data_IF_316807146155
#
_entry.id   IF_316807146155
#
_cell.length_a   1.000
_cell.length_b   1.000
_cell.length_c   1.000
_cell.angle_alpha   90.00
_cell.angle_beta   90.00
_cell.angle_gamma   90.00
#
_symmetry.space_group_name_H-M   'P 1'
#
loop_
_entity.id
_entity.type
_entity.pdbx_description
1 polymer ?
#
# COMPACT_ATOMS: atom_id res chain seq x y z
N UNK A 1 22.26 1.98 6.98
CA UNK A 1 22.29 3.37 7.08
C UNK A 1 20.71 3.06 8.31
N UNK A 2 19.98 2.41 7.93
CA UNK A 2 18.72 1.99 9.34
C UNK A 2 19.10 2.29 10.26
N UNK A 3 20.47 2.10 10.62
CA UNK A 3 20.56 1.93 12.55
C UNK A 3 21.15 3.11 12.76
N UNK A 4 21.65 4.24 11.95
CA UNK A 4 21.57 5.23 12.03
C UNK A 4 20.37 6.18 12.58
N UNK A 5 19.42 5.58 12.25
CA UNK A 5 18.41 6.77 12.45
C UNK A 5 17.25 5.74 13.74
N UNK A 6 17.04 5.58 14.84
CA UNK A 6 16.62 4.80 15.98
C UNK A 6 15.29 5.15 15.80
N UNK A 7 14.71 5.95 15.26
CA UNK A 7 13.26 6.57 15.28
C UNK A 7 12.59 6.16 14.27
N UNK A 8 13.52 4.84 13.38
CA UNK A 8 12.66 3.81 12.23
C UNK A 8 13.04 2.55 12.94
N UNK A 9 12.18 2.54 14.12
CA UNK A 9 12.30 1.23 14.71
C UNK A 9 12.29 -0.21 14.02
N UNK A 10 13.07 -1.24 13.60
CA UNK A 10 13.22 -2.63 12.54
C UNK A 10 14.20 -3.67 12.91
N UNK A 11 14.28 -4.07 14.46
CA UNK A 11 14.52 -5.14 14.83
C UNK A 11 14.18 -6.12 13.80
N UNK A 12 13.19 -6.30 13.71
CA UNK A 12 12.25 -7.68 12.50
C UNK A 12 13.18 -7.51 11.42
N UNK A 13 14.31 -6.87 10.79
CA UNK A 13 14.34 -6.49 9.64
C UNK A 13 16.24 -6.96 9.85
N UNK A 14 16.59 -6.86 11.09
CA UNK A 14 18.25 -7.38 11.11
C UNK A 14 18.24 -8.59 10.86
N UNK A 15 18.18 -9.46 9.70
CA UNK A 15 18.02 -10.88 9.54
C UNK A 15 19.37 -11.43 9.84
N UNK A 16 20.46 -11.04 9.07
CA UNK A 16 22.16 -11.42 9.33
C UNK A 16 22.25 -11.37 10.79
N UNK A 17 21.84 -10.36 11.14
CA UNK A 17 22.62 -10.35 13.07
C UNK A 17 22.01 -10.92 13.85
N UNK A 18 20.43 -11.25 13.59
CA UNK A 18 19.53 -12.38 14.28
C UNK A 18 19.97 -13.55 13.91
N UNK A 19 20.49 -14.23 12.79
CA UNK A 19 20.98 -15.88 12.04
C UNK A 19 22.48 -15.62 12.72
N UNK A 20 22.87 -14.46 12.81
CA UNK A 20 24.45 -14.78 13.46
C UNK A 20 24.50 -15.22 14.52
N UNK A 21 23.66 -14.31 15.51
CA UNK A 21 23.45 -14.53 16.85
C UNK A 21 23.01 -16.00 17.08
N UNK A 22 22.14 -16.54 16.63
CA UNK A 22 21.37 -17.71 16.12
C UNK A 22 22.80 -18.99 16.19
N UNK A 23 23.30 -18.61 15.32
CA UNK A 23 24.48 -19.38 15.24
C UNK A 23 25.68 -19.75 15.91
N UNK A 24 26.17 -18.45 16.65
CA UNK A 24 27.30 -18.14 17.87
C UNK A 24 26.87 -18.98 18.80
N UNK A 25 25.35 -18.86 19.25
CA UNK A 25 24.79 -19.38 20.58
C UNK A 25 24.86 -21.18 20.18
N UNK A 26 24.41 -21.51 19.58
CA UNK A 26 24.29 -22.77 19.30
C UNK A 26 22.90 -23.16 19.25
N UNK A 27 22.15 -22.04 18.88
CA UNK A 27 20.71 -21.90 18.73
C UNK A 27 19.86 -22.31 17.51
N UNK A 28 20.11 -23.83 16.68
CA UNK A 28 19.92 -24.05 16.11
C UNK A 28 18.89 -25.03 15.57
N UNK A 29 18.33 -25.65 16.55
CA UNK A 29 17.35 -26.97 16.73
C UNK A 29 16.07 -26.52 15.67
N UNK A 30 16.03 -24.90 15.80
CA UNK A 30 14.95 -24.83 15.48
C UNK A 30 14.58 -23.76 13.97
N UNK A 31 15.97 -24.06 13.00
CA UNK A 31 16.27 -23.37 11.91
C UNK A 31 16.05 -24.38 10.76
N UNK A 32 15.69 -24.40 9.97
CA UNK A 32 15.80 -25.06 8.73
C UNK A 32 16.39 -25.64 7.70
N UNK A 33 17.56 -24.53 8.44
CA UNK A 33 18.97 -25.05 7.26
C UNK A 33 20.28 -24.15 8.40
N UNK A 34 21.18 -24.68 8.94
CA UNK A 34 22.71 -24.61 9.16
C UNK A 34 24.22 -23.98 8.73
N UNK A 35 23.97 -24.36 7.10
CA UNK A 35 24.72 -24.02 7.05
C UNK A 35 24.76 -22.75 5.62
N UNK A 36 25.23 -21.80 6.51
CA UNK A 36 25.70 -20.62 6.11
C UNK A 36 27.03 -20.09 5.95
N UNK A 37 28.03 -20.52 4.45
CA UNK A 37 29.35 -20.28 4.38
C UNK A 37 29.58 -19.35 4.36
N UNK A 38 29.12 -18.05 4.11
CA UNK A 38 29.33 -17.17 3.64
C UNK A 38 29.12 -15.77 4.38
N UNK A 39 28.62 -16.61 5.85
CA UNK A 39 28.16 -15.27 6.69
C UNK A 39 29.46 -14.91 7.61
N UNK A 40 29.37 -13.54 7.90
CA UNK A 40 30.54 -13.43 8.58
C UNK A 40 29.75 -13.10 10.26
N UNK A 41 29.99 -13.66 10.91
CA UNK A 41 29.57 -14.17 12.59
C UNK A 41 29.48 -12.77 13.41
N UNK A 42 30.93 -12.21 12.91
CA UNK A 42 31.11 -10.80 13.73
C UNK A 42 30.87 -9.80 12.98
N UNK A 43 30.41 -9.75 11.57
CA UNK A 43 30.17 -8.66 11.12
C UNK A 43 28.85 -9.25 9.62
N UNK A 44 28.10 -9.14 10.53
CA UNK A 44 26.56 -10.31 9.41
C UNK A 44 26.26 -9.62 8.01
N UNK A 45 26.56 -8.01 8.07
CA UNK A 45 26.13 -7.27 7.11
C UNK A 45 27.25 -7.29 6.36
N UNK A 46 28.04 -7.91 6.55
CA UNK A 46 29.35 -7.88 5.48
C UNK A 46 29.27 -9.00 4.35
N UNK A 47 29.07 -8.47 2.79
CA UNK A 47 29.03 -9.47 1.74
C UNK A 47 30.36 -10.08 1.27
N UNK A 48 30.27 -10.98 0.62
CA UNK A 48 31.20 -11.80 -0.35
C UNK A 48 31.82 -10.84 -1.38
N UNK A 49 32.61 -11.10 -2.23
CA UNK A 49 33.19 -9.89 -3.37
C UNK A 49 31.84 -10.33 -4.43
N UNK A 50 31.30 -11.85 -4.62
CA UNK A 50 30.46 -12.44 -5.13
C UNK A 50 29.06 -11.94 -5.15
N UNK A 51 28.86 -11.80 -3.63
CA UNK A 51 27.59 -11.24 -3.19
C UNK A 51 27.51 -9.98 -3.52
N UNK A 52 28.60 -8.78 -3.20
CA UNK A 52 28.64 -7.81 -3.64
C UNK A 52 28.04 -7.27 -5.29
N UNK A 53 29.05 -8.60 -6.07
CA UNK A 53 28.61 -8.25 -7.28
C UNK A 53 27.14 -8.15 -8.23
N UNK A 54 26.43 -8.97 -7.17
CA UNK A 54 25.15 -9.50 -7.61
C UNK A 54 24.73 -8.11 -7.15
N UNK A 55 24.54 -7.44 -5.73
CA UNK A 55 23.96 -5.97 -5.33
C UNK A 55 24.40 -4.73 -6.46
N UNK A 56 25.21 -5.16 -6.59
CA UNK A 56 25.65 -4.04 -7.75
C UNK A 56 25.35 -3.93 -9.28
N UNK A 57 25.09 -5.16 -9.53
CA UNK A 57 24.30 -5.25 -11.20
C UNK A 57 22.85 -5.02 -10.66
N UNK A 58 22.46 -5.48 -9.58
CA UNK A 58 20.73 -5.35 -9.11
C UNK A 58 20.90 -3.36 -9.44
N UNK A 59 21.63 -2.77 -8.48
CA UNK A 59 21.92 -1.32 -8.57
C UNK A 59 21.80 -0.81 -9.63
N UNK A 60 22.82 -1.40 -10.71
CA UNK A 60 23.14 -0.84 -12.09
C UNK A 60 21.95 -0.84 -12.66
N UNK A 61 20.88 -2.04 -12.65
CA UNK A 61 19.74 -2.36 -13.71
C UNK A 61 19.00 -1.26 -12.56
N UNK A 62 18.62 -0.50 -11.96
CA UNK A 62 17.52 0.22 -11.80
C UNK A 62 17.85 1.90 -11.96
N UNK A 63 19.27 1.78 -11.99
CA UNK A 63 19.90 3.01 -12.01
C UNK A 63 19.62 3.38 -13.30
N UNK A 64 20.11 2.42 -14.65
CA UNK A 64 20.32 2.74 -15.93
C UNK A 64 19.33 1.90 -17.05
N UNK A 65 18.46 0.81 -16.27
CA UNK A 65 17.75 0.20 -17.36
C UNK A 65 16.72 0.88 -17.79
N UNK A 66 16.10 1.76 -19.25
CA UNK A 66 15.23 2.58 -19.58
C UNK A 66 13.55 1.97 -18.86
N UNK A 67 13.76 0.95 -19.35
CA UNK A 67 12.33 -0.17 -18.40
C UNK A 67 11.75 0.44 -17.49
N UNK A 68 12.58 0.24 -16.36
CA UNK A 68 12.95 0.16 -15.05
C UNK A 68 12.33 1.90 -14.74
N UNK A 69 13.45 2.44 -15.03
CA UNK A 69 13.60 4.36 -15.29
C UNK A 69 12.28 4.46 -15.54
N UNK A 70 11.50 4.00 -17.00
CA UNK A 70 10.37 4.73 -16.94
C UNK A 70 9.28 4.28 -16.35
N UNK A 71 9.09 2.71 -15.95
CA UNK A 71 7.98 2.08 -15.18
C UNK A 71 8.51 3.42 -13.59
N UNK A 72 9.24 4.05 -13.09
CA UNK A 72 9.30 4.29 -11.67
C UNK A 72 9.18 5.85 -12.21
N UNK A 73 9.03 6.13 -13.26
CA UNK A 73 8.93 7.99 -13.52
C UNK A 73 7.59 7.84 -13.56
N UNK A 74 6.58 6.86 -14.49
CA UNK A 74 5.21 6.72 -13.92
C UNK A 74 5.40 6.95 -12.51
N UNK A 75 5.36 6.12 -11.81
CA UNK A 75 4.70 5.67 -10.22
C UNK A 75 5.19 7.18 -9.72
N UNK A 76 6.41 7.61 -9.32
CA UNK A 76 6.38 9.00 -8.83
C UNK A 76 5.37 9.82 -9.60
N UNK A 77 5.61 9.95 -10.85
CA UNK A 77 4.49 11.14 -11.34
C UNK A 77 2.92 11.65 -10.98
N UNK A 78 2.66 9.97 -10.94
CA UNK A 78 1.22 9.78 -11.08
C UNK A 78 0.78 8.87 -9.64
N UNK A 79 1.75 7.90 -8.70
CA UNK A 79 1.33 7.48 -7.55
C UNK A 79 0.87 8.32 -6.39
N UNK A 80 0.17 7.85 -5.52
CA UNK A 80 -0.64 8.92 -4.40
C UNK A 80 -0.76 7.75 -3.11
N UNK A 81 -0.27 8.56 -2.14
CA UNK A 81 -0.11 8.10 -0.79
C UNK A 81 -1.40 7.80 -0.68
N UNK A 82 -2.49 8.58 -1.09
CA UNK A 82 -3.81 8.32 -0.39
C UNK A 82 -4.61 8.96 -1.93
N UNK A 83 -5.85 8.98 -2.49
CA UNK A 83 -6.29 9.85 -3.13
C UNK A 83 -8.08 9.92 -2.41
N UNK A 84 -8.49 11.06 -2.40
CA UNK A 84 -9.79 11.32 -2.12
C UNK A 84 -10.87 10.94 -3.63
N UNK A 85 -11.68 10.46 -3.60
CA UNK A 85 -12.58 10.47 -5.04
C UNK A 85 -13.62 9.86 -4.83
N UNK A 86 -14.69 10.81 -5.11
CA UNK A 86 -16.54 10.45 -4.69
C UNK A 86 -16.75 9.81 -3.12
N UNK A 87 -16.15 10.90 -2.03
CA UNK A 87 -16.28 10.80 -0.86
C UNK A 87 -16.03 9.65 -0.46
N UNK A 88 -15.04 8.74 -1.42
CA UNK A 88 -13.84 7.59 -0.77
C UNK A 88 -12.28 8.10 -1.25
N UNK A 89 -12.08 7.44 0.29
CA UNK A 89 -10.58 7.43 0.46
C UNK A 89 -9.87 6.06 0.01
N UNK A 90 -9.18 6.49 -1.23
CA UNK A 90 -8.32 5.42 -1.46
C UNK A 90 -7.04 5.54 -1.25
N UNK A 91 -6.27 4.08 -0.41
CA UNK A 91 -5.02 4.08 0.05
C UNK A 91 -4.63 2.71 -0.60
N UNK A 92 -2.72 2.40 -0.34
CA UNK A 92 -2.73 1.51 -0.41
C UNK A 92 -3.23 0.30 0.82
N UNK A 93 -3.05 0.69 2.21
CA UNK A 93 -2.90 -0.40 2.90
C UNK A 93 -3.83 0.07 4.14
N UNK A 94 -3.36 1.17 4.74
CA UNK A 94 -4.08 1.62 5.71
C UNK A 94 -3.95 3.38 6.28
N UNK A 95 -4.62 3.86 6.85
CA UNK A 95 -4.15 5.03 7.72
C UNK A 95 -3.66 4.37 9.25
N UNK A 96 -2.77 4.34 9.70
CA UNK A 96 -2.31 3.96 11.04
C UNK A 96 -3.17 4.35 11.95
N UNK A 97 -3.64 3.28 13.39
CA UNK A 97 -4.32 3.37 13.90
C UNK A 97 -3.84 2.31 15.15
N UNK A 98 -4.32 2.91 16.59
CA UNK A 98 -4.00 2.09 17.57
C UNK A 98 -5.18 1.07 18.48
N UNK A 99 -5.33 0.46 19.26
CA UNK A 99 -6.43 -0.88 19.26
C UNK A 99 -7.20 -0.03 20.02
N UNK A 100 -6.94 1.18 20.51
CA UNK A 100 -8.16 2.42 20.65
C UNK A 100 -8.97 3.26 20.18
N UNK A 101 -8.65 3.12 18.85
CA UNK A 101 -9.30 3.71 17.82
C UNK A 101 -8.69 5.36 17.70
N UNK A 102 -7.82 5.67 17.84
CA UNK A 102 -6.83 6.51 17.71
C UNK A 102 -6.17 6.10 16.70
N UNK A 103 -5.86 7.55 15.65
CA UNK A 103 -5.12 7.32 15.00
C UNK A 103 -3.68 7.16 15.49
N UNK A 104 -2.54 6.38 15.20
CA UNK A 104 -1.26 6.03 15.70
C UNK A 104 -0.39 7.35 15.23
N UNK A 105 0.86 7.45 16.14
CA UNK A 105 1.41 8.71 15.68
C UNK A 105 2.69 8.31 15.35
N UNK A 106 3.13 8.83 14.17
CA UNK A 106 4.90 8.45 13.93
C UNK A 106 5.23 10.16 13.22
N UNK A 107 6.58 9.77 13.95
CA UNK A 107 7.14 11.10 13.83
C UNK A 107 6.57 12.16 14.07
N UNK A 108 6.05 12.40 15.19
CA UNK A 108 4.95 13.76 15.71
C UNK A 108 3.73 14.04 14.70
N UNK A 109 3.33 12.98 13.47
CA UNK A 109 2.33 13.15 12.77
C UNK A 109 1.99 12.14 12.69
N UNK A 110 0.14 12.55 12.57
CA UNK A 110 -0.85 11.29 12.54
C UNK A 110 -1.85 11.85 11.60
N UNK A 111 -2.87 10.61 11.26
CA UNK A 111 -4.22 10.67 10.36
C UNK A 111 -3.37 11.36 9.05
N UNK A 112 -3.69 12.60 8.54
CA UNK A 112 -3.72 13.08 6.97
C UNK A 112 -2.59 13.65 7.29
N UNK A 113 -2.07 14.52 8.28
CA UNK A 113 -0.82 14.65 8.19
C UNK A 113 0.14 13.84 8.34
N UNK A 114 -0.03 12.52 8.73
CA UNK A 114 1.24 11.54 8.54
C UNK A 114 0.83 10.98 7.08
N UNK A 115 -0.19 10.81 6.19
CA UNK A 115 0.14 10.55 4.74
C UNK A 115 0.73 11.73 3.95
N UNK A 116 -0.05 13.06 4.06
CA UNK A 116 0.64 14.05 3.70
C UNK A 116 2.42 14.27 3.47
N UNK A 117 3.18 13.88 4.39
CA UNK A 117 4.40 13.68 4.93
C UNK A 117 4.51 12.88 4.35
N UNK A 118 4.33 11.62 4.37
CA UNK A 118 4.91 10.45 3.31
C UNK A 118 4.34 10.58 1.83
N UNK A 119 3.47 11.40 1.18
CA UNK A 119 3.33 11.71 0.06
C UNK A 119 4.17 12.47 -0.64
N UNK A 120 4.79 13.67 0.36
CA UNK A 120 5.81 14.87 0.13
C UNK A 120 7.08 13.49 0.25
N UNK A 121 7.21 13.15 0.87
CA UNK A 121 8.62 12.19 1.05
C UNK A 121 8.74 11.51 -0.39
N UNK A 122 8.20 10.69 -0.80
CA UNK A 122 7.61 10.03 -2.15
C UNK A 122 7.85 11.05 -3.17
N UNK A 123 7.05 12.07 -2.70
CA UNK A 123 7.51 13.27 -4.29
C UNK A 123 9.12 13.86 -4.13
N UNK A 124 9.25 14.53 -2.91
CA UNK A 124 11.13 14.18 -2.88
C UNK A 124 11.73 13.44 -3.56
N UNK A 125 11.96 12.22 -2.97
CA UNK A 125 12.63 10.79 -3.45
C UNK A 125 12.70 10.63 -4.88
N UNK A 126 11.86 10.35 -5.48
CA UNK A 126 10.97 10.45 -6.62
C UNK A 126 11.64 11.81 -7.60
N UNK A 127 11.42 12.79 -7.40
CA UNK A 127 12.06 14.03 -8.04
C UNK A 127 13.98 13.70 -8.25
N UNK A 128 14.39 13.22 -6.92
CA UNK A 128 15.84 13.28 -7.09
C UNK A 128 16.21 12.08 -7.75
N UNK A 129 15.44 10.74 -7.87
CA UNK A 129 15.94 9.76 -8.70
C UNK A 129 15.71 10.22 -9.88
N UNK A 130 14.81 10.71 -10.59
CA UNK A 130 14.50 11.15 -11.68
C UNK A 130 15.47 12.41 -12.24
N UNK A 131 15.94 13.11 -11.18
CA UNK A 131 17.41 13.64 -11.39
C UNK A 131 18.67 13.46 -12.06
N UNK A 132 18.69 11.83 -11.47
CA UNK A 132 19.75 11.06 -11.35
C UNK A 132 20.59 11.60 -9.85
N UNK A 133 20.31 12.46 -9.03
CA UNK A 133 21.12 12.40 -7.57
C UNK A 133 20.89 11.96 -6.69
N UNK A 134 22.06 11.86 -6.12
CA UNK A 134 22.28 10.98 -4.77
C UNK A 134 20.86 11.42 -3.42
N UNK A 135 20.52 10.13 -3.28
CA UNK A 135 19.52 10.22 -2.15
C UNK A 135 20.23 10.75 -0.80
N UNK A 136 19.00 11.37 -0.22
CA UNK A 136 19.89 11.67 1.25
C UNK A 136 19.78 10.55 2.58
N UNK A 137 20.73 9.81 3.33
CA UNK A 137 20.68 8.61 3.83
C UNK A 137 19.30 8.70 4.59
N UNK A 138 18.87 9.78 5.12
CA UNK A 138 17.67 9.83 6.10
C UNK A 138 16.43 9.41 5.14
N UNK A 139 16.28 9.93 3.69
CA UNK A 139 15.47 9.95 3.25
C UNK A 139 15.39 7.93 2.57
N UNK A 140 16.16 7.83 2.38
CA UNK A 140 16.62 5.91 2.21
C UNK A 140 16.26 5.20 3.25
N UNK A 141 16.40 5.88 4.71
CA UNK A 141 16.38 4.72 5.73
C UNK A 141 14.79 5.09 5.69
N UNK A 142 14.18 5.91 5.88
CA UNK A 142 12.68 6.45 5.52
C UNK A 142 11.72 5.66 4.85
N UNK A 143 12.18 5.41 3.57
CA UNK A 143 11.59 4.83 2.12
C UNK A 143 11.54 3.37 2.35
N UNK A 144 13.00 2.77 3.33
CA UNK A 144 12.77 1.57 3.96
C UNK A 144 11.78 1.11 4.77
N UNK A 145 11.92 1.97 5.44
CA UNK A 145 10.56 1.68 6.43
C UNK A 145 9.71 2.56 6.41
N UNK A 146 9.04 2.52 5.35
CA UNK A 146 7.48 2.98 4.76
C UNK A 146 7.55 1.67 3.80
N UNK A 147 8.28 0.79 3.72
CA UNK A 147 7.94 -0.53 3.01
C UNK A 147 7.66 -1.58 4.13
N UNK A 148 8.14 -1.45 5.03
CA UNK A 148 8.01 -2.62 5.87
C UNK A 148 8.40 -2.00 7.61
N UNK A 149 7.64 -1.14 8.07
CA UNK A 149 7.93 -0.44 9.68
C UNK A 149 6.10 -0.50 9.73
N UNK A 150 6.01 -0.85 11.10
CA UNK A 150 4.94 -1.08 12.01
C UNK A 150 3.42 0.03 11.35
N UNK A 151 4.29 1.10 12.09
CA UNK A 151 3.62 2.25 11.59
C UNK A 151 3.44 3.28 10.23
N UNK A 152 4.01 2.67 9.42
CA UNK A 152 3.78 2.31 7.39
C UNK A 152 2.31 2.65 6.97
N UNK A 153 1.79 3.94 6.28
CA UNK A 153 0.76 3.29 5.77
C UNK A 153 0.67 1.88 4.55
N UNK A 154 2.12 1.87 4.03
CA UNK A 154 1.93 1.14 3.21
C UNK A 154 2.37 -0.43 3.69
N UNK A 155 2.11 -0.98 5.19
CA UNK A 155 2.77 -1.89 5.78
C UNK A 155 1.92 -2.93 6.22
N UNK A 156 0.93 -2.50 6.93
CA UNK A 156 -0.25 -3.22 7.41
C UNK A 156 0.17 -4.16 8.43
N UNK A 157 1.31 -4.11 8.76
CA UNK A 157 1.16 -5.66 9.75
C UNK A 157 1.91 -5.23 10.99
N UNK A 158 2.11 -6.34 11.68
CA UNK A 158 2.83 -5.95 13.23
C UNK A 158 4.52 -5.92 13.04
N UNK A 159 4.59 -7.53 12.45
CA UNK A 159 5.95 -7.71 11.89
C UNK A 159 5.77 -8.53 10.70
N UNK A 160 6.96 -7.90 9.92
CA UNK A 160 7.58 -8.85 8.83
C UNK A 160 7.80 -10.02 9.25
N UNK A 161 7.44 -11.15 8.76
CA UNK A 161 7.99 -12.83 9.01
C UNK A 161 8.62 -13.51 8.01
N UNK A 162 9.05 -12.83 7.52
CA UNK A 162 10.19 -13.16 5.90
C UNK A 162 11.39 -13.91 6.77
N UNK A 163 11.89 -13.30 7.78
CA UNK A 163 13.01 -14.36 8.43
C UNK A 163 12.28 -15.76 9.19
N UNK A 164 11.08 -15.39 9.78
CA UNK A 164 11.02 -16.78 10.23
C UNK A 164 10.30 -17.81 9.06
N UNK A 165 9.82 -17.14 8.17
CA UNK A 165 9.42 -18.20 7.10
C UNK A 165 10.43 -18.71 5.98
N UNK A 166 11.75 -18.15 5.89
CA UNK A 166 12.59 -18.85 5.55
C UNK A 166 13.83 -20.03 6.18
N UNK A 167 13.75 -18.97 7.54
CA UNK A 167 14.89 -19.58 8.01
C UNK A 167 13.89 -20.85 9.86
N UNK A 168 12.96 -20.47 9.79
CA UNK A 168 12.42 -21.24 11.13
C UNK A 168 11.56 -22.12 10.73
N UNK A 169 11.45 -23.21 11.16
CA UNK A 169 11.13 -24.65 11.12
C UNK A 169 9.11 -24.36 11.70
N UNK A 170 9.11 -23.85 12.60
CA UNK A 170 8.32 -23.22 13.33
C UNK A 170 6.61 -22.60 12.48
N UNK A 171 6.18 -23.24 12.05
CA UNK A 171 4.92 -22.99 11.18
C UNK A 171 4.06 -21.86 11.77
N UNK A 172 4.09 -21.90 13.16
CA UNK A 172 3.31 -20.48 14.25
C UNK A 172 3.92 -19.55 13.93
N UNK A 173 5.16 -19.12 14.36
CA UNK A 173 5.84 -18.14 14.13
C UNK A 173 6.06 -17.49 12.54
N UNK A 174 5.25 -18.19 11.52
CA UNK A 174 5.36 -17.61 10.50
C UNK A 174 4.18 -16.49 10.24
N UNK A 175 3.16 -16.54 11.21
CA UNK A 175 1.88 -15.97 10.77
C UNK A 175 1.84 -14.11 10.95
N UNK A 176 1.83 -14.00 10.60
CA UNK A 176 1.38 -12.38 10.10
C UNK A 176 0.52 -11.62 10.65
N UNK A 177 0.34 -11.07 12.16
CA UNK A 177 -0.80 -10.40 12.63
C UNK A 177 -1.24 -8.91 11.75
N UNK A 178 -2.08 -8.57 11.20
CA UNK A 178 -3.10 -7.21 10.95
C UNK A 178 -3.21 -6.70 12.12
N UNK A 179 -2.72 -5.81 11.75
CA UNK A 179 -2.91 -4.53 12.54
C UNK A 179 -4.19 -4.07 13.28
N UNK A 180 -5.16 -3.32 14.24
CA UNK A 180 -6.29 -3.04 14.61
C UNK A 180 -6.97 -2.15 13.28
N UNK A 181 -6.02 -2.02 12.56
CA UNK A 181 -6.75 -0.80 11.12
C UNK A 181 -8.15 -1.38 10.76
N UNK A 182 -7.95 -2.90 10.61
CA UNK A 182 -9.37 -3.98 10.04
C UNK A 182 -10.55 -4.04 11.17
N UNK A 183 -10.04 -4.18 12.09
CA UNK A 183 -10.57 -3.90 13.63
C UNK A 183 -11.43 -2.56 14.28
N UNK A 184 -10.66 -1.64 13.75
CA UNK A 184 -11.01 -0.74 13.95
C UNK A 184 -11.85 0.40 12.90
N UNK A 185 -12.20 -0.24 11.53
CA UNK A 185 -12.83 0.05 10.39
C UNK A 185 -14.65 -0.68 10.59
N UNK A 186 -14.21 -2.06 11.74
CA UNK A 186 -15.92 -2.09 12.00
C UNK A 186 -16.72 -1.04 13.44
N UNK A 187 -16.01 -0.05 14.05
CA UNK A 187 -16.39 0.79 14.86
C UNK A 187 -16.46 1.83 14.44
N UNK A 188 -17.91 2.32 14.55
CA UNK A 188 -19.00 3.91 14.27
C UNK A 188 -17.99 4.80 14.73
N UNK A 189 -17.24 4.73 16.37
CA UNK A 189 -16.42 5.98 16.33
C UNK A 189 -15.09 6.02 15.28
N UNK A 190 -14.58 4.93 15.35
CA UNK A 190 -13.52 5.22 14.17
C UNK A 190 -13.78 5.63 12.55
N UNK A 191 -14.83 5.09 12.26
CA UNK A 191 -15.76 5.90 10.93
C UNK A 191 -15.63 7.07 10.93
N UNK A 192 -16.21 8.04 11.90
CA UNK A 192 -16.54 8.80 12.03
C UNK A 192 -15.51 10.02 12.20
N UNK A 193 -14.59 9.26 13.28
CA UNK A 193 -12.92 10.04 13.10
C UNK A 193 -12.43 10.24 11.60
N UNK A 194 -12.45 8.96 10.41
CA UNK A 194 -12.39 8.66 9.12
C UNK A 194 -13.01 10.11 8.51
N UNK A 195 -14.54 10.27 8.59
CA UNK A 195 -14.91 10.70 8.12
C UNK A 195 -14.65 12.61 8.49
N UNK A 196 -14.44 12.59 9.58
CA UNK A 196 -14.07 14.10 10.50
C UNK A 196 -12.80 14.44 9.87
N UNK A 197 -11.90 13.87 9.26
CA UNK A 197 -10.31 13.49 9.11
C UNK A 197 -10.25 14.04 7.74
N UNK A 198 -11.14 13.60 6.84
CA UNK A 198 -11.16 13.06 5.73
C UNK A 198 -11.77 13.54 4.68
N UNK A 199 -13.19 13.79 4.97
CA UNK A 199 -14.62 14.10 4.45
C UNK A 199 -15.02 13.20 3.47
N UNK A 200 -14.94 12.00 4.02
CA UNK A 200 -15.09 11.05 3.79
C UNK A 200 -16.52 9.90 3.84
N UNK A 201 -16.79 8.79 2.79
CA UNK A 201 -18.06 7.98 3.67
C UNK A 201 -17.39 6.78 3.67
N UNK A 202 -16.54 6.61 3.02
CA UNK A 202 -15.92 4.92 2.73
C UNK A 202 -14.17 5.03 2.42
N UNK A 203 -13.63 3.85 3.03
CA UNK A 203 -12.25 3.52 2.66
C UNK A 203 -12.08 2.77 1.03
N UNK A 204 -11.11 3.01 0.64
CA UNK A 204 -11.26 1.57 -0.93
C UNK A 204 -9.46 1.21 -0.30
N UNK A 205 -9.66 -0.09 -0.61
CA UNK A 205 -8.00 -0.29 0.49
C UNK A 205 -7.50 -1.76 -0.53
N UNK A 206 -6.33 -1.96 -0.39
CA UNK A 206 -5.59 -3.17 -0.62
C UNK A 206 -4.61 -3.81 0.26
N UNK A 207 -3.64 -4.30 -0.23
CA UNK A 207 -2.36 -5.09 0.12
C UNK A 207 -2.53 -6.36 0.56
N UNK A 208 -3.55 -6.54 1.22
CA UNK A 208 -3.88 -7.98 1.67
C UNK A 208 -5.10 -8.68 0.78
N UNK A 209 -4.78 -9.61 0.11
CA UNK A 209 -5.74 -9.96 -0.67
C UNK A 209 -6.90 -10.45 0.23
N UNK A 210 -7.94 -10.43 -0.66
CA UNK A 210 -9.38 -11.02 -0.16
C UNK A 210 -9.33 -12.49 -0.53
N UNK A 211 -9.16 -13.42 0.73
CA UNK A 211 -9.42 -14.49 0.17
C UNK A 211 -10.73 -15.19 0.14
N UNK A 212 -11.02 -15.52 -1.11
CA UNK A 212 -12.01 -15.29 -1.21
C UNK A 212 -12.78 -17.04 -1.67
N UNK A 213 -11.87 -17.87 -1.60
CA UNK A 213 -11.90 -19.25 -1.39
C UNK A 213 -12.37 -19.31 -0.29
N UNK A 214 -12.38 -19.12 1.32
CA UNK A 214 -12.70 -18.90 2.14
C UNK A 214 -14.06 -18.14 2.45
N UNK A 215 -14.76 -17.74 0.80
CA UNK A 215 -15.61 -16.69 1.42
C UNK A 215 -15.70 -15.67 1.73
N UNK A 216 -14.57 -14.73 1.85
CA UNK A 216 -14.67 -13.55 2.26
C UNK A 216 -15.16 -12.89 1.34
N UNK A 217 -15.60 -11.28 1.87
CA UNK A 217 -16.28 -10.92 1.23
C UNK A 217 -15.34 -9.04 0.33
N UNK A 218 -15.80 -8.48 -0.56
CA UNK A 218 -14.53 -7.30 -0.96
C UNK A 218 -14.79 -6.16 -0.05
N UNK A 219 -16.46 -5.99 0.72
CA UNK A 219 -16.98 -5.05 1.56
C UNK A 219 -17.60 -5.61 2.38
N UNK A 220 -17.24 -4.53 3.40
CA UNK A 220 -17.99 -4.97 5.19
C UNK A 220 -19.51 -4.65 4.59
N UNK A 221 -20.03 -4.98 5.50
CA UNK A 221 -21.78 -5.42 5.07
C UNK A 221 -22.38 -3.95 5.33
N UNK A 222 -21.92 -2.86 6.11
CA UNK A 222 -21.93 -1.21 5.71
C UNK A 222 -21.86 -0.73 4.72
N UNK A 223 -20.73 -1.36 3.72
CA UNK A 223 -20.31 -0.69 3.02
C UNK A 223 -19.23 0.14 2.94
N UNK A 224 -18.87 0.54 4.08
CA UNK A 224 -17.86 1.71 4.28
C UNK A 224 -16.22 1.19 4.21
N UNK A 225 -16.23 -0.19 4.39
CA UNK A 225 -14.65 -0.93 4.05
C UNK A 225 -14.88 -1.38 2.93
N UNK A 226 -14.07 -1.46 2.29
CA UNK A 226 -13.81 -1.88 0.61
C UNK A 226 -12.01 -2.57 0.17
N UNK A 227 -12.34 -3.41 0.23
CA UNK A 227 -10.99 -4.24 0.02
C UNK A 227 -10.96 -4.49 -1.44
N UNK A 228 -10.11 -3.96 -2.13
CA UNK A 228 -10.04 -3.96 -3.69
C UNK A 228 -9.03 -5.06 -3.96
N UNK A 229 -8.29 -5.96 -3.09
CA UNK A 229 -7.05 -6.36 -3.58
C UNK A 229 -7.76 -7.98 -3.96
N UNK A 230 -7.66 -8.54 -4.87
CA UNK A 230 -7.85 -9.53 -5.21
C UNK A 230 -6.61 -10.70 -5.56
N UNK A 231 -5.49 -9.81 -5.85
CA UNK A 231 -4.23 -10.73 -5.85
C UNK A 231 -4.02 -11.59 -7.00
N UNK A 232 -3.71 -10.95 -8.31
CA UNK A 232 -3.44 -11.27 -9.51
C UNK A 232 -2.23 -12.72 -10.08
N UNK A 233 -2.30 -13.76 -8.41
CA UNK A 233 -1.33 -14.30 -8.52
C UNK A 233 -1.69 -15.58 -8.55
N UNK A 234 -1.10 -16.67 -8.66
CA UNK A 234 -1.50 -18.14 -8.61
C UNK A 234 -1.78 -18.39 -7.33
N UNK A 235 -0.82 -17.86 -6.53
CA UNK A 235 -0.87 -18.24 -4.81
C UNK A 235 -2.17 -17.44 -4.24
N UNK A 236 -2.95 -17.14 -4.98
CA UNK A 236 -4.51 -16.13 -4.76
C UNK A 236 -5.60 -16.84 -5.90
N UNK A 237 -5.40 -17.88 -6.24
CA UNK A 237 -6.21 -18.57 -7.78
C UNK A 237 -5.91 -16.87 -8.99
N UNK A 238 -5.17 -16.37 -8.55
CA UNK A 238 -5.14 -15.65 -10.71
C UNK A 238 -6.36 -14.67 -10.33
N UNK A 239 -7.33 -14.45 -9.17
CA UNK A 239 -8.37 -13.83 -9.43
C UNK A 239 -8.79 -12.87 -8.96
N UNK A 240 -8.62 -11.49 -10.11
CA UNK A 240 -8.74 -10.00 -9.84
C UNK A 240 -9.75 -9.14 -9.20
N UNK A 241 -9.86 -8.36 -8.47
CA UNK A 241 -11.20 -7.79 -7.73
C UNK A 241 -11.44 -6.24 -9.00
N UNK A 242 -12.66 -6.23 -9.22
CA UNK A 242 -12.47 -4.30 -9.17
C UNK A 242 -14.07 -3.89 -8.54
N UNK A 243 -13.49 -2.31 -8.75
CA UNK A 243 -14.82 -1.71 -7.75
C UNK A 243 -15.37 -0.78 -8.73
N UNK A 244 -16.70 -1.04 -9.41
CA UNK A 244 -17.28 -0.24 -10.14
C UNK A 244 -18.39 0.73 -9.82
N UNK A 245 -18.35 2.04 -9.89
CA UNK A 245 -18.84 2.89 -9.43
C UNK A 245 -20.32 3.45 -10.84
N UNK A 246 -20.76 2.99 -10.54
CA UNK A 246 -22.12 4.09 -11.33
C UNK A 246 -23.02 4.99 -11.28
N UNK A 247 -23.91 5.67 -11.88
CA UNK A 247 -24.48 6.76 -11.05
C UNK A 247 -25.62 6.10 -9.98
N UNK A 248 -25.91 5.04 -10.22
CA UNK A 248 -27.04 4.49 -9.37
C UNK A 248 -26.43 3.34 -8.35
N UNK A 249 -25.31 2.91 -8.61
CA UNK A 249 -24.67 1.64 -7.64
C UNK A 249 -23.40 1.46 -7.18
N UNK A 250 -22.96 0.67 -6.40
CA UNK A 250 -21.75 0.61 -6.30
C UNK A 250 -21.31 -0.67 -6.17
N UNK A 251 -20.43 -1.17 -6.98
CA UNK A 251 -20.21 -3.12 -6.81
C UNK A 251 -18.96 -3.22 -7.35
N UNK A 252 -18.72 -4.51 -6.44
CA UNK A 252 -17.79 -5.50 -6.48
C UNK A 252 -17.75 -6.73 -8.11
N UNK A 253 -16.62 -6.62 -8.66
CA UNK A 253 -16.85 -7.85 -9.70
C UNK A 253 -15.41 -8.69 -9.23
N UNK A 254 -15.87 -9.91 -9.18
CA UNK A 254 -14.66 -10.74 -9.01
C UNK A 254 -14.38 -11.36 -10.42
N UNK A 255 -13.18 -10.47 -11.02
CA UNK A 255 -12.75 -11.57 -12.34
C UNK A 255 -12.67 -12.83 -12.69
N UNK A 256 -12.99 -13.34 -13.98
CA UNK A 256 -12.76 -14.65 -13.79
C UNK A 256 -11.31 -14.78 -13.92
N UNK A 257 -10.83 -16.35 -14.05
CA UNK A 257 -9.65 -17.00 -14.17
C UNK A 257 -8.84 -17.05 -15.61
N UNK A 258 -7.61 -16.40 -15.96
CA UNK A 258 -7.01 -16.89 -17.43
C UNK A 258 -7.66 -18.34 -17.91
N UNK A 259 -7.78 -19.33 -17.17
CA UNK A 259 -8.69 -20.82 -17.30
C UNK A 259 -9.99 -20.74 -17.65
N UNK A 260 -10.72 -19.84 -16.91
CA UNK A 260 -12.09 -20.15 -17.21
C UNK A 260 -12.58 -18.55 -18.11
N UNK A 261 -11.85 -17.88 -18.30
CA UNK A 261 -11.64 -17.22 -19.61
C UNK A 261 -11.41 -17.95 -21.11
N UNK A 262 -10.27 -18.70 -20.99
CA UNK A 262 -10.08 -19.39 -21.95
C UNK A 262 -10.82 -20.23 -22.46
N UNK A 263 -11.98 -21.19 -21.62
CA UNK A 263 -12.33 -21.86 -21.61
C UNK A 263 -14.03 -21.25 -21.91
N UNK A 264 -14.11 -20.36 -21.54
CA UNK A 264 -15.72 -19.40 -22.08
C UNK A 264 -15.30 -19.41 -23.61
N UNK A 265 -14.38 -18.36 -24.36
CA UNK A 265 -13.85 -17.90 -25.52
C UNK A 265 -13.43 -19.22 -26.37
N UNK A 266 -13.24 -20.25 -25.94
CA UNK A 266 -13.31 -21.54 -26.92
C UNK A 266 -14.58 -21.50 -27.36
N UNK A 267 -15.54 -22.02 -26.14
CA UNK A 267 -17.22 -22.47 -26.15
C UNK A 267 -18.13 -21.01 -26.85
N UNK A 268 -17.42 -20.26 -27.30
CA UNK A 268 -18.10 -18.89 -27.79
C UNK A 268 -18.89 -18.17 -26.66
N UNK A 269 -18.84 -18.54 -25.68
CA UNK A 269 -19.47 -18.21 -24.26
C UNK A 269 -19.05 -17.00 -23.67
N UNK A 270 -19.66 -15.61 -22.85
CA UNK A 270 -19.46 -15.11 -21.82
C UNK A 270 -18.49 -15.88 -20.44
N UNK A 271 -17.22 -15.09 -20.02
CA UNK A 271 -16.84 -15.59 -18.90
C UNK A 271 -18.11 -15.28 -17.98
N UNK A 272 -17.64 -16.04 -17.20
CA UNK A 272 -18.75 -15.87 -15.41
C UNK A 272 -18.48 -14.54 -14.82
N UNK A 273 -18.95 -14.16 -14.29
CA UNK A 273 -18.46 -12.36 -13.29
C UNK A 273 -19.49 -12.79 -12.17
N UNK A 274 -18.76 -12.81 -11.19
CA UNK A 274 -19.44 -13.01 -10.04
C UNK A 274 -19.30 -11.24 -9.48
N UNK A 275 -20.78 -10.78 -9.01
CA UNK A 275 -21.04 -9.53 -8.92
C UNK A 275 -21.55 -9.03 -7.64
N UNK A 276 -20.73 -8.31 -6.64
CA UNK A 276 -21.33 -8.15 -5.05
C UNK A 276 -21.73 -7.05 -5.13
N UNK A 277 -23.24 -6.57 -5.12
CA UNK A 277 -23.82 -5.59 -4.86
C UNK A 277 -23.13 -4.66 -3.48
N UNK A 278 -22.79 -3.63 -3.50
CA UNK A 278 -22.35 -2.94 -2.67
C UNK A 278 -23.34 -1.69 -1.46
N UNK A 279 -23.62 -0.78 -2.73
CA UNK A 279 -24.34 0.28 -2.06
C UNK A 279 -25.21 -0.05 -3.63
N UNK A 280 -26.19 0.21 -3.36
CA UNK A 280 -27.45 1.59 -4.33
C UNK A 280 -27.89 3.16 -4.07
N UNK A 281 -27.94 3.77 -4.62
CA UNK A 281 -28.14 5.07 -4.65
C UNK A 281 -29.36 5.36 -4.98
N UNK A 282 -30.65 5.97 -4.04
CA UNK A 282 -32.03 6.11 -3.99
C UNK A 282 -31.96 7.32 -5.16
N UNK A 283 -30.82 8.17 -5.36
CA UNK A 283 -30.98 8.70 -6.37
C UNK A 283 -30.20 8.76 -7.22
N UNK A 284 -30.22 9.09 -8.80
CA UNK A 284 -28.62 8.66 -9.60
C UNK A 284 -27.86 10.12 -9.17
N UNK A 285 -26.61 9.47 -8.93
CA UNK A 285 -25.51 10.49 -8.84
C UNK A 285 -25.15 11.53 -9.70
N UNK A 286 -25.02 12.67 -9.90
CA UNK A 286 -24.89 13.99 -10.85
C UNK A 286 -23.55 13.76 -11.01
N UNK A 287 -22.69 14.65 -11.71
CA UNK A 287 -21.56 15.51 -12.12
C UNK A 287 -21.54 16.09 -11.17
N UNK A 288 -22.19 17.31 -10.28
CA UNK A 288 -22.02 18.23 -9.31
C UNK A 288 -21.81 17.15 -7.85
N UNK A 289 -21.91 15.82 -7.94
CA UNK A 289 -21.95 14.89 -6.87
C UNK A 289 -20.46 14.53 -6.38
N UNK A 290 -19.87 14.74 -7.88
CA UNK A 290 -19.16 13.61 -7.75
C UNK A 290 -17.66 14.89 -7.86
N UNK A 291 -15.95 13.94 -7.41
CA UNK A 291 -15.28 14.98 -7.17
C UNK A 291 -14.84 15.75 -8.80
N UNK A 292 -15.28 15.63 -9.63
CA UNK A 292 -15.55 16.22 -11.21
C UNK A 292 -16.16 17.38 -11.13
N UNK A 293 -17.48 17.16 -10.47
CA UNK A 293 -18.57 18.11 -10.10
C UNK A 293 -17.51 19.36 -9.41
N UNK A 294 -16.85 18.55 -8.55
CA UNK A 294 -15.99 19.92 -7.23
C UNK A 294 -15.20 20.99 -7.86
N UNK A 295 -14.10 20.10 -9.01
CA UNK A 295 -13.07 20.75 -9.43
C UNK A 295 -14.38 21.29 -10.88
N UNK A 296 -15.40 21.28 -11.52
CA UNK A 296 -15.39 21.89 -12.73
C UNK A 296 -16.58 23.69 -12.11
N UNK A 297 -16.35 23.14 -10.76
CA UNK A 297 -17.50 24.06 -9.95
C UNK A 297 -16.38 24.88 -9.15
N UNK A 298 -15.16 25.12 -8.97
CA UNK A 298 -14.08 25.80 -8.61
C UNK A 298 -13.40 26.67 -9.86
N UNK A 299 -13.23 25.69 -10.80
CA UNK A 299 -12.75 26.46 -12.04
C UNK A 299 -13.59 27.47 -12.92
N UNK A 300 -15.18 27.08 -12.71
CA UNK A 300 -16.12 28.17 -12.98
C UNK A 300 -16.21 29.26 -11.90
N UNK A 301 -16.39 29.62 -10.46
CA UNK A 301 -16.28 30.53 -10.05
C UNK A 301 -14.93 31.40 -10.24
N UNK A 302 -13.81 30.99 -10.10
CA UNK A 302 -12.19 30.88 -10.53
C UNK A 302 -12.48 31.68 -11.96
N UNK A 303 -12.85 31.71 -13.08
CA UNK A 303 -13.08 32.29 -14.35
C UNK A 303 -14.48 33.12 -13.88
N UNK A 304 -15.01 32.94 -13.31
CA UNK A 304 -16.36 34.30 -12.98
C UNK A 304 -15.54 35.27 -12.41
N UNK A 305 -15.07 35.17 -11.40
CA UNK A 305 -13.42 36.02 -10.57
C UNK A 305 -12.86 36.74 -11.50
N UNK A 306 -12.36 36.35 -12.88
CA UNK A 306 -11.13 37.03 -14.02
C UNK A 306 -12.14 37.65 -14.72
N UNK A 307 -13.49 37.18 -14.95
CA UNK A 307 -14.48 37.62 -16.08
C UNK A 307 -14.37 38.89 -15.14
N UNK A 308 -14.77 39.57 -13.77
CA UNK A 308 -15.50 40.48 -12.92
C UNK A 308 -14.56 41.71 -13.35
N UNK A 309 -12.77 41.13 -12.47
CA UNK A 309 -11.97 41.66 -12.61
C UNK A 309 -11.72 42.87 -14.17
N UNK A 310 -11.79 41.78 -14.78
CA UNK A 310 -11.62 42.16 -15.93
C UNK A 310 -12.65 43.56 -16.98
N UNK A 311 -13.56 43.05 -16.10
CA UNK A 311 -14.72 44.31 -16.59
C UNK A 311 -14.93 45.74 -15.52
N UNK A 312 -13.94 45.00 -14.31
CA UNK A 312 -13.74 46.29 -13.60
C UNK A 312 -12.34 47.19 -14.39
N UNK A 313 -11.73 47.07 -14.55
CA UNK A 313 -10.47 47.15 -15.63
C UNK A 313 -10.94 48.41 -16.52
N UNK A 314 -11.67 47.56 -17.18
CA UNK A 314 -12.79 48.21 -18.48
C UNK A 314 -13.14 49.76 -18.22
N UNK A 315 -13.64 50.00 -16.90
CA UNK A 315 -14.30 51.20 -16.88
C UNK A 315 -13.52 52.10 -15.55
#
# INVERSE_FOLDING_TARGET
TIRKFPEYEMESRLWMDRLALMLKNGDTEGLNDTHFPTIDLDNPGRLTDEEQEVIDDLTLQFTTNVKIKRLLSFFFKRGKTYHIHNNSLNIHALVPSREDGEFEEFLGLKGRGLLDFVQDTVERVGKRYMAGEAQEEKDQALFFYLWCGVKSPFFGKHAMKTFERYFLIDEESHEEKTLYWRKNLQTDVFKEKLQEEFGIQRVVFGHTPVDYMKGKQMASKDGVAINVDGGFAAAYYNRGHALVHTPYQLFGIILPTPEEMKEAAMNLESAPLDIQLIDEFRQPMKVKDTAKGDLLKQQSEALLLRIRELTTEMH
#
